data_IF_378185246976
#
_entry.id   IF_378185246976
#
_cell.length_a   1.000
_cell.length_b   1.000
_cell.length_c   1.000
_cell.angle_alpha   90.00
_cell.angle_beta   90.00
_cell.angle_gamma   90.00
#
_symmetry.space_group_name_H-M   'P 1'
#
loop_
_entity.id
_entity.type
_entity.pdbx_description
1 polymer ?
#
# COMPACT_ATOMS: atom_id res chain seq x y z
N UNK A 1 -10.27 9.85 16.68
CA UNK A 1 -10.04 10.22 15.17
C UNK A 1 -10.64 9.51 13.92
N UNK A 2 -10.90 7.91 14.39
CA UNK A 2 -11.92 7.09 13.35
C UNK A 2 -12.90 7.55 13.07
N UNK A 3 -14.08 8.39 13.61
CA UNK A 3 -15.08 8.85 13.38
C UNK A 3 -14.96 9.66 11.82
N UNK A 4 -13.69 10.15 11.70
CA UNK A 4 -13.44 11.16 10.53
C UNK A 4 -13.55 10.06 9.19
N UNK A 5 -12.49 9.05 9.38
CA UNK A 5 -12.27 7.82 8.43
C UNK A 5 -13.54 7.36 7.97
N UNK A 6 -14.88 7.19 9.00
CA UNK A 6 -16.09 6.73 8.91
C UNK A 6 -16.89 7.64 7.72
N UNK A 7 -16.62 8.97 8.10
CA UNK A 7 -17.00 10.29 7.37
C UNK A 7 -16.95 10.15 6.02
N UNK A 8 -15.59 9.97 5.53
CA UNK A 8 -14.88 10.43 4.27
C UNK A 8 -14.13 9.15 3.59
N UNK A 9 -14.93 7.87 3.57
CA UNK A 9 -14.52 6.77 3.27
C UNK A 9 -13.41 6.99 1.72
N UNK A 10 -12.32 7.33 1.62
CA UNK A 10 -11.42 7.60 0.45
C UNK A 10 -10.57 8.69 0.45
N UNK A 11 -11.05 9.50 1.71
CA UNK A 11 -9.75 10.95 1.76
C UNK A 11 -8.91 10.18 2.73
N UNK A 12 -9.06 9.48 3.38
CA UNK A 12 -7.76 9.22 4.72
C UNK A 12 -7.52 7.60 4.21
N UNK A 13 -6.63 7.58 3.46
CA UNK A 13 -5.96 6.26 3.19
C UNK A 13 -5.16 5.88 4.98
N UNK A 14 -4.95 4.72 5.68
CA UNK A 14 -3.83 4.58 6.23
C UNK A 14 -2.06 4.89 5.72
N UNK A 15 -1.62 4.86 6.78
CA UNK A 15 -0.35 5.21 5.90
C UNK A 15 0.19 3.70 5.48
N UNK A 16 -0.10 2.61 5.65
CA UNK A 16 0.43 1.56 5.22
C UNK A 16 -0.57 1.31 3.38
N UNK A 17 -1.70 1.67 3.76
CA UNK A 17 -2.79 1.98 2.33
C UNK A 17 -1.91 2.86 1.26
N UNK A 18 -1.66 4.22 1.89
CA UNK A 18 -0.99 5.19 0.99
C UNK A 18 0.64 5.11 0.79
N UNK A 19 1.30 3.74 1.12
CA UNK A 19 2.22 3.39 0.76
C UNK A 19 2.46 2.10 -0.20
N UNK A 20 1.30 1.33 -0.28
CA UNK A 20 1.48 0.31 -1.26
C UNK A 20 0.42 1.43 -2.20
N UNK A 21 -0.52 2.19 -2.24
CA UNK A 21 -1.15 2.92 -3.28
C UNK A 21 0.08 3.84 -4.16
N UNK A 22 0.83 3.70 -3.71
CA UNK A 22 2.25 4.93 -4.50
C UNK A 22 3.47 3.99 -5.39
N UNK A 23 2.93 2.72 -5.40
CA UNK A 23 2.85 1.61 -6.69
C UNK A 23 2.12 1.36 -7.26
N UNK A 24 1.28 1.66 -7.41
CA UNK A 24 -0.11 1.93 -8.45
C UNK A 24 0.16 2.08 -9.72
N UNK A 25 0.92 3.64 -9.68
CA UNK A 25 0.96 3.94 -10.90
C UNK A 25 1.90 3.42 -11.91
N UNK A 26 3.23 2.66 -11.46
CA UNK A 26 4.29 1.68 -11.98
C UNK A 26 3.58 0.38 -12.33
N UNK A 27 2.96 -0.02 -11.31
CA UNK A 27 2.55 -1.58 -11.73
C UNK A 27 1.59 -1.99 -12.24
N UNK A 28 0.31 -0.40 -12.92
CA UNK A 28 -0.79 -0.55 -13.64
C UNK A 28 -0.01 -0.66 -14.58
N UNK A 29 1.45 0.82 -14.94
CA UNK A 29 1.75 0.68 -16.76
C UNK A 29 2.98 -0.80 -16.92
N UNK A 30 3.40 -1.36 -15.88
CA UNK A 30 4.15 -2.51 -16.04
C UNK A 30 2.90 -3.61 -16.52
N UNK A 31 1.60 -3.74 -16.15
CA UNK A 31 0.62 -4.90 -16.35
C UNK A 31 -0.15 -4.36 -17.33
N UNK A 32 -0.20 -3.31 -18.39
CA UNK A 32 -0.80 -3.23 -18.98
C UNK A 32 0.53 -3.39 -20.38
N UNK A 33 1.83 -2.80 -20.13
CA UNK A 33 2.64 -3.03 -21.22
C UNK A 33 2.52 -4.59 -21.10
N UNK A 34 2.99 -5.80 -19.93
CA UNK A 34 2.59 -7.08 -20.21
C UNK A 34 1.92 -7.60 -21.15
N UNK A 35 0.36 -7.21 -20.71
CA UNK A 35 -0.39 -7.60 -21.37
C UNK A 35 0.08 -7.20 -22.79
N UNK A 36 0.08 -5.81 -23.34
CA UNK A 36 0.33 -5.74 -24.82
C UNK A 36 1.40 -6.25 -25.36
N UNK A 37 2.32 -6.58 -24.60
CA UNK A 37 3.81 -7.18 -25.08
C UNK A 37 3.20 -8.45 -25.35
N UNK A 38 2.37 -9.09 -25.38
CA UNK A 38 2.08 -10.55 -25.65
C UNK A 38 1.85 -10.70 -26.67
N UNK A 39 2.29 -11.55 -27.57
CA UNK A 39 2.05 -12.49 -29.08
C UNK A 39 0.57 -12.72 -29.17
N UNK A 40 -0.01 -13.42 -27.67
CA UNK A 40 -1.23 -13.93 -28.21
C UNK A 40 -2.29 -13.04 -27.91
N UNK A 41 -3.02 -12.78 -29.08
CA UNK A 41 -4.27 -12.21 -29.30
C UNK A 41 -5.39 -13.23 -28.43
N UNK A 42 -5.38 -14.34 -28.08
CA UNK A 42 -6.47 -14.43 -27.15
C UNK A 42 -6.15 -13.94 -25.55
N UNK A 43 -5.07 -14.13 -24.88
CA UNK A 43 -4.70 -13.33 -23.95
C UNK A 43 -5.07 -11.95 -23.78
N UNK A 44 -4.82 -11.06 -24.84
CA UNK A 44 -4.89 -9.83 -24.50
C UNK A 44 -6.47 -9.65 -25.02
N UNK A 45 -7.26 -10.24 -25.75
CA UNK A 45 -8.89 -10.33 -25.25
C UNK A 45 -9.35 -10.47 -24.16
N UNK A 46 -8.95 -11.76 -23.12
CA UNK A 46 -9.37 -11.79 -22.45
C UNK A 46 -8.84 -10.98 -21.23
N UNK A 47 -7.76 -10.44 -21.45
CA UNK A 47 -7.46 -9.29 -20.22
C UNK A 47 -8.17 -8.24 -20.33
N UNK A 48 -8.69 -7.79 -22.07
CA UNK A 48 -9.05 -6.82 -21.96
C UNK A 48 -10.40 -6.50 -21.41
N UNK A 49 -10.90 -8.21 -21.73
CA UNK A 49 -12.93 -8.78 -21.28
C UNK A 49 -12.76 -8.54 -20.02
N UNK A 50 -11.98 -8.93 -19.29
CA UNK A 50 -11.92 -8.86 -17.88
C UNK A 50 -11.85 -7.41 -17.24
N UNK A 51 -11.46 -6.68 -17.90
CA UNK A 51 -10.93 -4.85 -17.82
C UNK A 51 -12.08 -4.16 -17.92
N UNK A 52 -13.26 -4.95 -18.91
CA UNK A 52 -14.71 -3.94 -19.31
C UNK A 52 -14.08 -3.71 -20.39
N UNK A 53 -13.13 -3.29 -20.93
CA UNK A 53 -12.03 -2.48 -21.87
C UNK A 53 -12.65 -3.28 -23.89
N UNK A 54 -12.93 -2.44 -25.09
CA UNK A 54 -13.11 -2.28 -25.85
C UNK A 54 -11.79 -2.74 -26.75
N UNK A 55 -11.14 -3.74 -26.96
CA UNK A 55 -9.67 -3.93 -27.59
C UNK A 55 -10.23 -3.42 -29.20
N UNK A 56 -9.21 -2.24 -29.57
CA UNK A 56 -9.33 -1.84 -31.18
C UNK A 56 -9.10 -0.42 -31.11
N UNK A 57 -9.06 0.65 -29.99
CA UNK A 57 -8.50 1.71 -29.90
C UNK A 57 -7.24 2.23 -29.79
N UNK A 58 -6.78 3.29 -30.19
CA UNK A 58 -5.93 3.99 -30.37
C UNK A 58 -5.17 4.13 -29.17
N UNK A 59 -5.62 4.48 -28.21
CA UNK A 59 -5.82 4.55 -26.38
C UNK A 59 -5.41 3.50 -25.86
N UNK A 60 -5.40 2.18 -26.40
CA UNK A 60 -5.56 0.94 -25.39
C UNK A 60 -5.16 0.96 -24.42
N UNK A 61 -3.61 1.13 -24.47
CA UNK A 61 -2.74 1.23 -23.51
C UNK A 61 -3.06 2.05 -22.69
N UNK A 62 -3.15 3.56 -22.81
CA UNK A 62 -3.57 4.28 -21.45
C UNK A 62 -5.05 4.26 -20.87
N UNK A 63 -5.80 3.59 -21.50
CA UNK A 63 -6.79 2.95 -20.75
C UNK A 63 -7.24 2.02 -20.18
N UNK A 64 -6.03 0.80 -20.55
CA UNK A 64 -5.59 -0.68 -19.62
C UNK A 64 -5.23 0.02 -18.58
N UNK A 65 -3.99 1.06 -18.94
CA UNK A 65 -3.27 1.58 -17.29
C UNK A 65 -4.16 2.20 -16.82
N UNK A 66 -4.89 2.76 -17.19
CA UNK A 66 -6.31 3.69 -16.49
C UNK A 66 -7.18 2.84 -15.40
N UNK A 67 -7.89 1.93 -16.10
CA UNK A 67 -8.29 0.71 -15.67
C UNK A 67 -7.40 -0.10 -14.59
N UNK A 68 -6.87 -0.67 -14.76
CA UNK A 68 -5.46 -1.15 -14.20
C UNK A 68 -5.88 -0.52 -12.66
N UNK A 69 -5.00 0.66 -12.47
CA UNK A 69 -5.05 1.68 -11.99
C UNK A 69 -6.35 1.77 -10.78
N UNK A 70 -7.27 2.15 -11.20
CA UNK A 70 -8.95 2.18 -10.80
C UNK A 70 -9.05 1.06 -9.89
N UNK A 71 -9.20 -0.30 -10.30
CA UNK A 71 -9.38 -1.38 -9.82
C UNK A 71 -8.53 -1.25 -8.43
N UNK A 72 -7.38 -1.34 -8.66
CA UNK A 72 -5.93 -1.70 -7.71
C UNK A 72 -6.48 -0.43 -6.96
N UNK A 73 -6.63 0.79 -6.83
CA UNK A 73 -6.82 1.69 -5.41
C UNK A 73 -7.51 1.70 -5.06
N UNK A 74 -9.24 0.77 -5.57
CA UNK A 74 -10.47 1.24 -5.28
C UNK A 74 -9.99 -0.72 -4.14
N UNK A 75 -9.25 -2.03 -4.61
CA UNK A 75 -8.89 -2.91 -3.88
C UNK A 75 -8.44 -2.13 -2.63
N UNK A 76 -7.43 -1.47 -2.80
CA UNK A 76 -6.48 -0.51 -1.50
C UNK A 76 -7.90 -0.10 -0.68
N UNK A 77 -8.30 1.04 -0.98
CA UNK A 77 -9.30 1.81 -0.05
C UNK A 77 -9.88 0.27 0.68
N UNK A 78 -10.81 -0.39 -0.54
CA UNK A 78 -11.82 -1.46 0.42
C UNK A 78 -11.07 -2.46 1.77
N UNK A 79 -9.50 -2.67 1.41
CA UNK A 79 -9.30 -3.10 2.09
C UNK A 79 -8.36 -2.24 3.54
N UNK A 80 -8.47 -1.08 3.35
CA UNK A 80 -7.96 -0.06 4.77
C UNK A 80 -9.14 -0.01 5.65
N UNK A 81 -10.13 -0.34 4.88
CA UNK A 81 -11.57 -0.32 5.98
C UNK A 81 -11.92 -1.54 6.67
N UNK A 82 -11.10 -2.31 5.84
CA UNK A 82 -11.80 -3.80 7.03
C UNK A 82 -10.69 -4.25 7.91
N UNK A 83 -9.47 -3.45 7.60
CA UNK A 83 -8.35 -3.84 8.55
C UNK A 83 -8.81 -3.81 10.43
N UNK A 84 -9.68 -3.00 10.10
CA UNK A 84 -9.93 -2.90 11.80
C UNK A 84 -10.75 -4.42 12.35
N UNK A 85 -11.39 -4.92 11.92
CA UNK A 85 -12.48 -5.94 12.20
C UNK A 85 -11.19 -7.72 11.98
N UNK A 86 -10.16 -7.60 11.45
CA UNK A 86 -9.86 -8.53 11.64
C UNK A 86 -8.16 -8.38 12.10
N UNK A 87 -7.54 -8.49 13.03
CA UNK A 87 -5.51 -8.78 13.68
C UNK A 87 -5.62 -10.17 12.64
N UNK A 88 -4.99 -9.49 11.54
CA UNK A 88 -4.02 -10.78 10.94
C UNK A 88 -2.40 -10.91 11.46
N UNK A 89 -1.78 -11.68 12.02
CA UNK A 89 -0.64 -12.16 12.70
C UNK A 89 0.38 -12.23 11.65
N UNK A 90 0.34 -11.55 10.63
CA UNK A 90 1.16 -11.96 9.65
C UNK A 90 2.49 -10.80 9.52
N UNK A 91 3.21 -11.33 8.82
CA UNK A 91 4.17 -9.41 8.96
C UNK A 91 3.84 -9.21 7.52
N UNK A 92 3.50 -7.73 7.93
CA UNK A 92 3.31 -7.31 6.90
C UNK A 92 4.49 -6.60 5.87
N UNK A 93 4.10 -7.57 4.81
CA UNK A 93 4.68 -7.29 3.33
C UNK A 93 5.92 -5.56 3.08
N UNK A 94 5.06 -4.57 3.84
CA UNK A 94 5.45 -3.40 3.50
C UNK A 94 6.13 -2.87 4.93
N UNK A 95 6.11 -3.25 5.94
CA UNK A 95 6.63 -2.69 6.84
C UNK A 95 7.99 -2.32 6.87
N UNK A 96 8.27 -0.90 6.52
CA UNK A 96 9.37 -0.35 6.99
C UNK A 96 10.05 -0.59 8.35
N UNK A 97 11.17 -1.04 8.46
CA UNK A 97 12.46 -1.14 9.81
C UNK A 97 12.15 0.50 10.32
N UNK A 98 11.50 0.52 11.36
CA UNK A 98 11.95 1.88 11.88
C UNK A 98 12.09 1.12 13.28
N UNK A 99 12.87 -0.06 13.74
CA UNK A 99 13.46 -0.33 15.29
C UNK A 99 14.54 0.51 15.39
N UNK A 100 13.95 1.82 16.03
CA UNK A 100 14.54 2.63 16.73
C UNK A 100 14.21 2.08 17.87
N UNK A 101 15.03 0.70 18.43
CA UNK A 101 15.17 0.25 20.24
C UNK A 101 15.81 1.55 20.91
N UNK A 102 15.36 2.68 21.22
CA UNK A 102 15.32 3.25 22.52
C UNK A 102 15.22 2.35 23.77
N UNK A 103 16.48 1.79 24.30
CA UNK A 103 16.29 0.98 25.54
C UNK A 103 16.76 1.89 26.33
N UNK A 104 15.79 1.62 27.25
CA UNK A 104 15.91 2.20 28.50
C UNK A 104 16.05 1.75 29.80
N UNK A 105 17.21 1.58 30.29
CA UNK A 105 17.79 0.80 31.57
C UNK A 105 18.69 0.62 31.38
N UNK A 106 20.00 1.48 32.54
CA UNK A 106 20.68 0.93 33.53
C UNK A 106 20.56 1.96 34.18
N UNK A 107 19.40 1.18 35.33
CA UNK A 107 19.70 1.39 36.93
C UNK A 107 20.38 0.67 37.73
N UNK A 108 21.24 1.17 38.09
CA UNK A 108 22.27 0.44 38.77
C UNK A 108 22.56 1.61 40.34
N UNK A 109 22.38 1.37 41.41
CA UNK A 109 22.64 1.90 42.56
C UNK A 109 23.18 1.70 43.64
N UNK A 110 23.10 3.02 44.21
CA UNK A 110 24.39 3.52 45.50
C UNK A 110 25.67 2.74 45.02
N UNK A 111 26.72 3.42 45.54
CA UNK A 111 27.87 3.69 46.97
C UNK A 111 28.04 5.45 47.23
N UNK A 112 27.76 5.47 48.36
CA UNK A 112 27.88 6.21 49.08
C UNK A 112 29.03 6.66 49.62
N UNK A 113 29.95 7.69 48.74
CA UNK A 113 30.61 8.62 50.55
C UNK A 113 31.69 9.83 49.87
N UNK A 114 31.04 10.75 50.51
CA UNK A 114 32.38 12.02 51.02
C UNK A 114 32.26 12.60 49.98
N UNK A 115 31.61 14.53 50.45
CA UNK A 115 31.15 15.88 49.97
C UNK A 115 32.45 16.57 49.75
N UNK A 116 32.95 17.00 48.72
CA UNK A 116 34.10 18.15 49.05
C UNK A 116 33.46 19.34 47.79
N UNK A 117 33.01 20.40 47.82
CA UNK A 117 33.43 21.37 47.25
C UNK A 117 33.20 22.76 47.99
N UNK A 118 34.54 23.75 47.64
CA UNK A 118 35.52 24.12 46.71
C UNK A 118 35.98 24.37 47.39
#
# INVERSE_FOLDING_TARGET
MDDLKTKYPGLLLSYHAHKIHKHVPNLSRTLAGLILSSDDPQFQNECASLLGLPLGDADTEQQMEMCISEKISRIIEMNDGRRKTHKQNGPNLFECGSQFEGHPGDKDVLAEDVMTIP
#
